data_IF_781962950006
#
_entry.id   IF_781962950006
#
_cell.length_a   1.000
_cell.length_b   1.000
_cell.length_c   1.000
_cell.angle_alpha   90.00
_cell.angle_beta   90.00
_cell.angle_gamma   90.00
#
_symmetry.space_group_name_H-M   'P 1'
#
loop_
_entity.id
_entity.type
_entity.pdbx_description
1 polymer ?
#
# COMPACT_ATOMS: atom_id res chain seq x y z
N UNK A 1 -31.22 4.89 -4.47
CA UNK A 1 -30.19 4.12 -3.78
C UNK A 1 -29.18 5.01 -4.37
N UNK A 2 -29.07 5.29 -6.06
CA UNK A 2 -27.68 5.32 -6.63
C UNK A 2 -27.04 6.62 -6.12
N UNK A 3 -27.70 7.72 -5.40
CA UNK A 3 -27.01 8.82 -4.96
C UNK A 3 -26.17 8.72 -4.17
N UNK A 4 -26.55 7.58 -2.97
CA UNK A 4 -25.70 7.29 -1.85
C UNK A 4 -24.70 6.44 -2.18
N UNK A 5 -24.18 5.65 -3.39
CA UNK A 5 -23.81 5.04 -3.71
C UNK A 5 -22.26 6.10 -4.53
N UNK A 6 -22.86 6.99 -5.41
CA UNK A 6 -22.36 8.12 -5.44
C UNK A 6 -21.41 8.91 -4.87
N UNK A 7 -22.11 9.52 -3.78
CA UNK A 7 -21.93 10.11 -2.43
C UNK A 7 -20.64 9.37 -1.70
N UNK A 8 -20.79 8.33 -1.66
CA UNK A 8 -19.93 7.08 -0.99
C UNK A 8 -18.67 6.94 -1.65
N UNK A 9 -18.59 6.80 -3.01
CA UNK A 9 -17.57 6.50 -4.41
C UNK A 9 -16.99 7.92 -3.96
N UNK A 10 -17.28 9.23 -3.79
CA UNK A 10 -16.90 10.37 -4.00
C UNK A 10 -15.96 10.33 -2.86
N UNK A 11 -16.76 10.14 -1.51
CA UNK A 11 -16.40 10.17 -0.28
C UNK A 11 -14.71 9.48 0.04
N UNK A 12 -15.00 8.37 -0.32
CA UNK A 12 -13.83 7.14 -0.27
C UNK A 12 -12.61 7.57 -1.44
N UNK A 13 -13.30 8.19 -3.18
CA UNK A 13 -11.86 8.72 -3.78
C UNK A 13 -11.20 9.93 -3.44
N UNK A 14 -11.37 11.05 -2.40
CA UNK A 14 -11.26 12.11 -1.51
C UNK A 14 -10.35 11.57 -0.48
N UNK A 15 -10.95 10.68 -0.01
CA UNK A 15 -9.64 9.83 1.50
C UNK A 15 -8.67 8.87 0.55
N UNK A 16 -8.90 8.52 -0.83
CA UNK A 16 -7.84 8.03 -1.17
C UNK A 16 -6.89 9.28 -1.78
N UNK A 17 -7.62 10.12 -2.43
CA UNK A 17 -6.77 11.39 -2.92
C UNK A 17 -5.47 12.43 -1.76
N UNK A 18 -5.98 12.22 -0.52
CA UNK A 18 -5.42 12.74 1.18
C UNK A 18 -4.55 11.81 1.14
N UNK A 19 -3.09 12.41 0.76
CA UNK A 19 -2.26 11.44 0.89
C UNK A 19 -1.25 11.17 2.58
N UNK A 20 -1.86 12.09 3.13
CA UNK A 20 -1.61 12.44 4.72
C UNK A 20 -1.67 11.34 5.89
N UNK A 21 -2.75 10.32 5.21
CA UNK A 21 -3.23 9.61 6.73
C UNK A 21 -2.78 7.77 6.35
N UNK A 22 -1.47 7.32 5.75
CA UNK A 22 -0.81 6.39 5.73
C UNK A 22 -0.12 5.77 6.82
N UNK A 23 -0.61 4.42 7.07
CA UNK A 23 -0.44 3.60 7.99
C UNK A 23 0.36 2.81 7.74
N UNK A 24 0.95 2.25 6.94
CA UNK A 24 2.03 1.51 6.40
C UNK A 24 2.93 1.99 5.03
N UNK A 25 3.94 1.32 6.09
CA UNK A 25 5.56 2.03 4.70
C UNK A 25 6.10 0.39 4.13
N UNK A 26 6.12 0.34 3.03
CA UNK A 26 6.86 -0.78 2.36
C UNK A 26 8.11 -0.67 1.73
N UNK A 27 8.77 -1.62 2.82
CA UNK A 27 9.95 -1.27 2.10
C UNK A 27 10.40 -2.35 0.68
N UNK A 28 11.13 -2.42 -0.05
CA UNK A 28 11.35 -2.97 -1.43
C UNK A 28 12.61 -2.90 -1.68
N UNK A 29 13.51 -4.13 -1.88
CA UNK A 29 15.36 -3.94 -2.71
C UNK A 29 15.77 -5.13 -1.52
N UNK A 30 17.07 -5.06 -1.95
CA UNK A 30 18.02 -6.05 -1.47
C UNK A 30 18.48 -5.57 -0.02
N UNK A 31 18.73 -6.02 0.89
CA UNK A 31 19.37 -6.02 1.90
C UNK A 31 21.35 -5.02 1.77
N UNK A 32 21.65 -5.90 0.58
CA UNK A 32 23.03 -5.36 0.29
C UNK A 32 22.95 -4.34 -0.53
N UNK A 33 22.12 -3.48 -0.95
CA UNK A 33 21.39 -2.17 -1.97
C UNK A 33 20.55 -1.58 -1.70
N UNK A 34 19.99 -0.94 -2.42
CA UNK A 34 19.16 0.78 -2.06
C UNK A 34 17.74 0.43 -2.12
N UNK A 35 17.57 0.18 -0.46
CA UNK A 35 15.85 0.11 -0.38
C UNK A 35 15.05 1.13 -0.52
N UNK A 36 13.97 0.81 -1.13
CA UNK A 36 12.93 1.84 -1.55
C UNK A 36 11.89 1.77 -0.71
N UNK A 37 11.42 2.98 -0.55
CA UNK A 37 10.37 2.92 0.48
C UNK A 37 9.36 3.74 -0.20
N UNK A 38 7.79 2.72 0.16
CA UNK A 38 6.73 3.71 -0.15
C UNK A 38 5.28 3.48 0.98
N UNK A 39 4.89 4.50 0.92
CA UNK A 39 3.44 5.11 2.03
C UNK A 39 2.36 4.85 1.10
N UNK A 40 1.73 3.99 2.24
CA UNK A 40 0.30 3.40 2.03
C UNK A 40 -0.61 3.62 2.90
N UNK A 41 -2.07 3.11 2.19
CA UNK A 41 -2.68 2.78 3.19
C UNK A 41 -3.30 1.21 3.20
N UNK A 42 -3.22 0.17 4.56
CA UNK A 42 -3.39 -1.03 4.63
C UNK A 42 -4.59 -1.32 4.02
N UNK A 43 -5.22 -0.78 4.47
CA UNK A 43 -6.80 -1.15 4.14
C UNK A 43 -7.42 -0.95 2.74
N UNK A 44 -6.56 0.16 1.77
CA UNK A 44 -6.94 -0.17 0.36
C UNK A 44 -6.31 -1.33 0.06
N UNK A 45 -5.11 -1.50 0.34
CA UNK A 45 -4.33 -3.06 0.00
C UNK A 45 -4.89 -4.45 0.53
N UNK A 46 -5.27 -4.00 1.42
CA UNK A 46 -6.31 -5.43 1.69
C UNK A 46 -7.51 -5.03 0.66
N UNK A 47 -8.11 -3.82 0.44
CA UNK A 47 -9.38 -4.58 -0.35
C UNK A 47 -9.22 -4.89 -1.72
N UNK A 48 -8.01 -4.77 -2.23
CA UNK A 48 -7.41 -4.45 -3.78
C UNK A 48 -6.71 -6.04 -4.07
N UNK A 49 -6.22 -6.28 -3.04
CA UNK A 49 -5.27 -7.65 -3.51
C UNK A 49 -5.26 -8.59 -2.38
N UNK A 50 -5.82 -10.05 -2.43
CA UNK A 50 -5.90 -11.00 -1.86
C UNK A 50 -4.45 -11.46 -0.76
N UNK A 51 -3.75 -11.00 -1.68
CA UNK A 51 -2.05 -11.24 -1.01
C UNK A 51 -1.84 -10.10 0.15
N UNK A 52 -2.53 -8.90 -0.38
CA UNK A 52 -1.71 -7.79 1.02
C UNK A 52 -2.96 -7.70 2.32
N UNK A 53 -4.72 -8.89 1.53
CA UNK A 53 -5.46 -9.19 2.71
C UNK A 53 -4.59 -10.32 3.41
N UNK A 54 -4.04 -11.01 3.35
CA UNK A 54 -3.36 -12.22 3.77
C UNK A 54 -2.27 -12.00 4.87
N UNK A 55 -1.51 -11.02 4.08
CA UNK A 55 0.33 -10.77 4.65
C UNK A 55 -0.21 -9.31 5.71
N UNK A 56 -0.92 -8.91 5.43
CA UNK A 56 -1.58 -7.64 6.65
C UNK A 56 -2.43 -8.06 7.41
N UNK A 57 -2.87 -9.38 7.42
CA UNK A 57 -4.07 -9.88 8.50
C UNK A 57 -3.29 -10.84 9.50
N UNK A 58 -1.98 -10.99 9.78
CA UNK A 58 -1.43 -11.74 10.79
C UNK A 58 0.04 -11.61 10.61
N UNK A 59 1.01 -10.40 11.24
CA UNK A 59 1.93 -10.44 11.50
C UNK A 59 3.27 -10.59 10.76
N UNK A 60 3.39 -10.22 9.72
CA UNK A 60 4.15 -9.85 8.82
C UNK A 60 5.14 -8.70 8.59
N UNK A 61 4.11 -7.72 8.82
CA UNK A 61 4.51 -6.43 9.14
C UNK A 61 5.31 -6.17 10.94
N UNK A 62 6.40 -5.63 10.82
CA UNK A 62 6.75 -4.79 12.24
C UNK A 62 6.16 -3.46 12.59
N UNK A 63 5.58 -3.41 13.40
CA UNK A 63 4.92 -1.92 14.08
C UNK A 63 5.97 -1.27 14.92
N UNK A 64 6.41 -0.95 14.62
CA UNK A 64 7.40 0.36 14.61
C UNK A 64 6.72 1.89 15.20
N UNK A 65 6.01 1.90 16.05
CA UNK A 65 5.10 2.68 16.62
C UNK A 65 3.92 2.70 16.44
N UNK A 66 3.70 3.90 15.59
CA UNK A 66 2.55 3.89 14.91
C UNK A 66 1.77 3.23 13.68
N UNK A 67 3.06 3.16 13.10
CA UNK A 67 3.03 3.08 11.51
C UNK A 67 3.52 0.80 11.78
N UNK A 68 3.36 0.50 10.18
CA UNK A 68 3.36 -0.31 10.46
C UNK A 68 4.40 -0.97 9.18
N UNK A 69 4.92 -1.67 8.89
CA UNK A 69 6.99 -1.87 7.76
C UNK A 69 6.63 -3.30 7.91
N UNK A 70 6.25 -3.46 6.09
CA UNK A 70 6.17 -4.73 5.44
C UNK A 70 7.44 -4.67 4.74
N UNK A 71 8.46 -5.59 4.80
CA UNK A 71 9.59 -5.83 4.47
C UNK A 71 10.06 -6.68 3.34
N UNK A 72 10.21 -6.50 2.41
CA UNK A 72 9.94 -7.74 0.92
C UNK A 72 11.65 -7.37 0.51
N UNK A 73 12.67 -8.03 1.43
CA UNK A 73 14.01 -8.66 0.85
C UNK A 73 13.81 -9.37 -0.61
N UNK A 74 14.67 -9.60 -1.61
CA UNK A 74 14.22 -10.37 -2.77
C UNK A 74 13.40 -9.96 -3.33
N UNK A 75 12.71 -8.67 -3.55
CA UNK A 75 12.37 -8.05 -5.25
C UNK A 75 13.57 -7.15 -5.50
N UNK A 76 13.78 -7.52 -6.89
CA UNK A 76 14.61 -7.12 -7.70
C UNK A 76 14.06 -5.62 -8.09
N UNK A 77 14.64 -4.58 -8.53
CA UNK A 77 14.36 -3.37 -8.73
C UNK A 77 13.40 -3.26 -10.23
N UNK A 78 13.69 -3.83 -10.96
CA UNK A 78 13.00 -4.11 -12.04
C UNK A 78 11.30 -4.86 -11.96
N UNK A 79 11.49 -5.75 -11.22
CA UNK A 79 10.41 -5.96 -10.95
C UNK A 79 9.50 -5.12 -10.02
N UNK A 80 10.13 -4.06 -9.27
CA UNK A 80 9.61 -2.76 -8.61
C UNK A 80 8.60 -1.55 -9.56
N UNK A 81 9.38 -1.55 -10.89
CA UNK A 81 9.26 -0.78 -11.49
C UNK A 81 8.05 -1.28 -12.58
N UNK A 82 8.05 -2.42 -12.47
CA UNK A 82 6.62 -2.78 -13.03
C UNK A 82 5.89 -2.83 -12.01
N UNK A 83 5.76 -3.15 -10.65
CA UNK A 83 4.66 -3.12 -9.56
C UNK A 83 4.26 -1.66 -9.53
N UNK A 84 5.04 -0.58 -9.61
CA UNK A 84 4.78 0.67 -9.80
C UNK A 84 3.58 2.11 -10.52
N UNK A 85 4.24 0.91 -11.59
CA UNK A 85 3.39 0.97 -13.08
C UNK A 85 1.97 0.34 -13.38
N UNK A 86 1.88 -0.66 -13.04
CA UNK A 86 0.58 -1.54 -13.10
C UNK A 86 0.02 -1.34 -11.38
N UNK A 87 0.34 -1.10 -10.38
CA UNK A 87 -0.17 -0.87 -9.45
C UNK A 87 0.24 0.72 -8.43
N UNK A 88 1.00 1.39 -9.03
CA UNK A 88 0.91 2.89 -9.31
C UNK A 88 -0.42 3.59 -9.22
N UNK A 89 -1.45 2.99 -9.73
CA UNK A 89 -2.80 4.14 -9.43
C UNK A 89 -3.72 3.43 -7.96
N UNK A 90 -2.96 2.03 -7.13
CA UNK A 90 -3.75 1.70 -6.57
C UNK A 90 -2.74 2.56 -4.68
N UNK A 91 -1.47 2.86 -5.67
CA UNK A 91 -0.24 3.51 -4.36
C UNK A 91 -0.01 4.35 -4.03
N UNK A 92 -0.20 5.47 -5.01
CA UNK A 92 -0.39 6.75 -5.64
C UNK A 92 -1.59 7.49 -5.69
N UNK A 93 -2.56 8.60 -4.64
CA UNK A 93 -1.96 9.93 -4.77
C UNK A 93 -1.16 10.12 -3.56
#
# INVERSE_FOLDING_TARGET
>A
MPEFTQNLIRDLTKLLDLSDEYNITILVGDTNGKLVKFQAHSLILRARSPYFKRALSKDWSKKEGEMHIFKKPNISPKIYVYWSREFGQIFWK
#
